data_IF_091317679850
#
_entry.id   IF_091317679850
#
_cell.length_a   1.000
_cell.length_b   1.000
_cell.length_c   1.000
_cell.angle_alpha   90.00
_cell.angle_beta   90.00
_cell.angle_gamma   90.00
#
_symmetry.space_group_name_H-M   'P 1'
#
loop_
_entity.id
_entity.type
_entity.pdbx_description
1 polymer ?
#
# COMPACT_ATOMS: atom_id res chain seq x y z
N UNK A 1 -28.70 -55.56 23.05
CA UNK A 1 -27.48 -55.75 24.52
C UNK A 1 -26.42 -55.51 23.57
N UNK A 2 -25.99 -54.50 24.27
CA UNK A 2 -23.88 -53.94 24.00
C UNK A 2 -23.94 -53.21 22.56
N UNK A 3 -22.74 -52.39 22.64
CA UNK A 3 -22.39 -51.33 22.59
C UNK A 3 -21.41 -50.86 22.24
N UNK A 4 -21.56 -49.44 21.55
CA UNK A 4 -20.28 -48.82 21.14
C UNK A 4 -18.89 -49.13 19.42
N UNK A 5 -18.70 -48.67 18.60
CA UNK A 5 -17.63 -47.17 18.75
C UNK A 5 -17.91 -46.92 17.15
N UNK A 6 -17.45 -45.15 17.20
CA UNK A 6 -17.33 -44.60 16.01
C UNK A 6 -15.96 -45.02 15.53
N UNK A 7 -15.79 -45.01 13.90
CA UNK A 7 -14.42 -44.58 13.40
C UNK A 7 -14.73 -43.43 12.42
N UNK A 8 -14.10 -41.81 12.88
CA UNK A 8 -14.32 -40.76 11.98
C UNK A 8 -13.57 -40.81 10.83
N UNK A 9 -13.53 -40.61 9.57
CA UNK A 9 -12.85 -40.70 8.65
C UNK A 9 -12.21 -38.79 8.77
N UNK A 10 -11.39 -37.84 9.53
CA UNK A 10 -10.90 -36.92 9.21
C UNK A 10 -10.98 -36.17 7.94
N UNK A 11 -11.91 -35.25 7.23
CA UNK A 11 -11.48 -34.28 6.41
C UNK A 11 -10.58 -33.45 6.39
N UNK A 12 -9.09 -33.51 6.60
CA UNK A 12 -7.90 -32.66 6.94
C UNK A 12 -8.35 -31.37 5.62
N UNK A 13 -9.15 -30.42 6.04
CA UNK A 13 -9.53 -29.35 5.01
C UNK A 13 -8.22 -28.45 5.12
N UNK A 14 -7.68 -27.85 3.63
CA UNK A 14 -6.70 -27.29 3.22
C UNK A 14 -6.85 -25.92 4.24
N UNK A 15 -5.71 -25.24 4.77
CA UNK A 15 -5.26 -23.98 4.93
C UNK A 15 -4.30 -23.22 4.08
N UNK A 16 -4.78 -22.90 2.49
CA UNK A 16 -4.06 -22.03 1.47
C UNK A 16 -3.87 -21.06 2.78
N UNK A 17 -2.50 -20.53 3.29
CA UNK A 17 -2.80 -19.40 3.92
C UNK A 17 -2.66 -17.99 2.87
N UNK A 18 -3.96 -17.19 2.94
CA UNK A 18 -3.77 -16.18 2.47
C UNK A 18 -3.10 -15.45 2.53
N UNK A 19 -2.50 -14.81 1.79
CA UNK A 19 -1.49 -13.56 1.44
C UNK A 19 -2.78 -12.69 1.46
N UNK A 20 -3.12 -12.19 2.37
CA UNK A 20 -4.12 -11.00 2.71
C UNK A 20 -3.06 -10.07 2.24
N UNK A 21 -3.85 -9.52 1.05
CA UNK A 21 -3.09 -7.81 0.75
C UNK A 21 -3.13 -6.77 1.93
N UNK A 22 -1.91 -6.17 1.25
CA UNK A 22 -1.67 -5.28 2.43
C UNK A 22 -2.53 -4.19 2.34
N UNK A 23 -2.90 -3.36 3.51
CA UNK A 23 -4.34 -2.65 3.48
C UNK A 23 -3.71 -1.63 2.76
N UNK A 24 -2.77 -1.16 2.64
CA UNK A 24 -1.99 -0.05 1.65
C UNK A 24 -2.68 -0.11 0.41
N UNK A 25 -2.77 -1.36 -0.33
CA UNK A 25 -2.71 -1.78 -1.79
C UNK A 25 -4.30 -1.04 -2.33
N UNK A 26 -4.81 -0.71 -3.37
CA UNK A 26 -5.32 -0.19 -3.73
C UNK A 26 -5.52 1.17 -4.85
N UNK A 27 -6.86 1.82 -5.23
CA UNK A 27 -6.96 3.12 -5.99
C UNK A 27 -6.64 4.17 -4.46
N UNK A 28 -6.21 5.11 -5.03
CA UNK A 28 -6.15 6.11 -3.84
C UNK A 28 -6.38 7.67 -4.95
N UNK A 29 -6.89 8.45 -4.05
CA UNK A 29 -6.95 9.97 -5.26
C UNK A 29 -6.16 10.97 -4.30
N UNK A 30 -5.22 11.02 -5.19
CA UNK A 30 -4.17 12.04 -4.57
C UNK A 30 -5.20 13.34 -4.12
N UNK A 31 -3.99 14.42 -3.52
CA UNK A 31 -4.93 15.66 -2.99
C UNK A 31 -4.93 16.69 -4.35
N UNK A 32 -4.26 16.53 -5.48
CA UNK A 32 -3.85 16.82 -6.87
C UNK A 32 -5.41 16.99 -7.80
N UNK A 33 -6.17 15.51 -6.85
CA UNK A 33 -7.07 15.06 -7.46
C UNK A 33 -6.94 14.17 -8.65
N UNK A 34 -5.09 14.10 -8.62
CA UNK A 34 -5.03 12.94 -9.59
C UNK A 34 -5.77 11.34 -8.57
N UNK A 35 -5.56 10.00 -9.75
CA UNK A 35 -5.42 8.87 -9.13
C UNK A 35 -4.67 8.20 -9.06
N UNK A 36 -4.14 7.49 -8.35
CA UNK A 36 -2.78 6.70 -7.68
C UNK A 36 -2.93 5.12 -7.37
N UNK A 37 -2.77 4.43 -8.10
CA UNK A 37 -2.90 3.03 -7.79
C UNK A 37 -1.56 2.68 -7.09
N UNK A 38 -1.65 1.96 -6.04
CA UNK A 38 -0.37 1.32 -4.70
C UNK A 38 -0.97 -0.39 -5.18
N UNK A 39 0.21 -0.76 -5.55
CA UNK A 39 0.09 -2.75 -5.38
C UNK A 39 1.29 -2.98 -5.06
N UNK A 40 1.12 -4.31 -5.04
CA UNK A 40 2.56 -4.96 -4.61
C UNK A 40 2.50 -5.67 -3.47
N UNK A 41 3.59 -6.81 -3.17
CA UNK A 41 3.67 -7.58 -1.97
C UNK A 41 5.03 -7.33 -1.06
N UNK A 42 4.56 -6.30 0.00
CA UNK A 42 5.91 -5.89 0.99
C UNK A 42 7.03 -4.96 -0.09
N UNK A 43 6.77 -4.82 -0.87
CA UNK A 43 7.40 -3.67 -1.78
C UNK A 43 6.32 -3.25 -2.56
N UNK A 44 5.75 -2.03 -2.46
CA UNK A 44 4.58 -1.29 -3.07
C UNK A 44 5.16 -0.37 -4.04
N UNK A 45 5.20 -0.54 -5.08
CA UNK A 45 5.15 0.66 -6.37
C UNK A 45 3.63 1.74 -6.22
N UNK A 46 3.76 2.72 -6.43
CA UNK A 46 3.09 3.94 -6.51
C UNK A 46 2.27 3.88 -7.98
N UNK A 47 2.05 4.28 -9.05
CA UNK A 47 1.63 4.41 -9.73
C UNK A 47 0.55 4.99 -10.45
N UNK A 48 0.77 6.61 -11.15
CA UNK A 48 -0.50 7.30 -11.50
C UNK A 48 -1.57 6.88 -12.71
N UNK A 49 -2.66 5.96 -12.20
CA UNK A 49 -3.37 5.58 -13.25
C UNK A 49 -4.41 6.95 -13.98
N UNK A 50 -4.39 8.55 -13.74
CA UNK A 50 -5.13 9.42 -14.32
C UNK A 50 -4.30 10.80 -14.31
N UNK A 51 -4.45 11.37 -14.92
CA UNK A 51 -3.97 12.78 -14.94
C UNK A 51 -3.02 12.96 -15.68
N UNK A 52 -1.48 13.91 -15.93
CA UNK A 52 -1.07 14.29 -16.84
C UNK A 52 0.32 13.14 -17.06
N UNK A 53 0.47 12.49 -16.00
CA UNK A 53 1.61 11.38 -15.63
C UNK A 53 1.05 10.03 -15.97
N UNK A 54 -0.33 9.60 -16.27
CA UNK A 54 -0.69 8.54 -16.10
C UNK A 54 -0.41 7.47 -17.02
N UNK A 55 -0.33 6.30 -16.14
CA UNK A 55 0.54 5.22 -16.56
C UNK A 55 2.17 4.92 -16.32
N UNK A 56 2.84 6.06 -15.48
CA UNK A 56 4.08 6.50 -14.57
C UNK A 56 4.07 5.66 -13.59
N UNK A 57 5.07 4.99 -12.91
CA UNK A 57 5.54 4.44 -11.73
C UNK A 57 6.37 5.94 -11.22
N UNK A 58 5.81 6.48 -9.70
CA UNK A 58 5.85 7.61 -8.92
C UNK A 58 6.82 7.54 -8.26
N UNK A 59 6.75 5.99 -7.16
CA UNK A 59 7.37 5.59 -6.55
C UNK A 59 7.34 4.24 -5.81
N UNK A 60 8.50 3.69 -4.89
CA UNK A 60 8.33 2.79 -4.08
C UNK A 60 8.37 3.07 -2.90
N UNK A 61 7.27 1.67 -1.80
CA UNK A 61 7.49 2.29 -0.67
C UNK A 61 7.43 0.57 0.33
N UNK A 62 7.62 0.49 1.06
CA UNK A 62 7.83 -0.77 1.69
C UNK A 62 7.23 -0.83 3.24
N UNK A 63 6.74 -1.69 4.06
CA UNK A 63 5.93 -1.72 5.22
C UNK A 63 6.96 -1.19 5.94
N UNK A 64 6.99 -0.31 6.77
CA UNK A 64 8.17 -0.23 8.29
C UNK A 64 7.77 -0.30 9.63
N UNK A 65 6.20 -0.97 9.36
CA UNK A 65 5.08 -1.29 10.81
C UNK A 65 4.26 -0.47 11.03
N UNK A 66 3.41 -1.03 12.50
CA UNK A 66 2.10 -0.11 12.63
C UNK A 66 1.49 0.64 11.27
N UNK A 67 1.08 0.20 10.57
CA UNK A 67 0.20 1.05 9.33
C UNK A 67 1.19 2.11 8.55
N UNK A 68 2.25 2.27 8.57
CA UNK A 68 3.55 3.25 8.48
C UNK A 68 4.17 2.65 6.97
N UNK A 69 4.72 3.23 6.68
CA UNK A 69 5.53 2.90 5.07
C UNK A 69 6.24 3.61 4.99
N UNK A 70 7.79 3.87 4.69
CA UNK A 70 8.64 3.98 3.48
C UNK A 70 9.00 3.65 2.66
N UNK A 71 10.24 4.65 1.84
CA UNK A 71 10.46 4.61 0.70
C UNK A 71 10.75 6.43 0.04
N UNK A 72 10.65 6.05 -1.67
CA UNK A 72 10.68 7.06 -2.29
C UNK A 72 9.58 7.59 -2.89
N UNK A 73 9.43 8.66 -3.47
CA UNK A 73 8.81 9.06 -4.60
C UNK A 73 9.42 10.19 -5.30
N UNK A 74 9.06 9.83 -6.24
CA UNK A 74 9.45 10.71 -7.83
C UNK A 74 8.67 11.38 -8.53
N UNK A 75 8.91 12.99 -8.43
CA UNK A 75 7.85 13.40 -9.25
C UNK A 75 8.34 13.72 -10.47
N UNK A 76 7.08 13.28 -11.40
CA UNK A 76 7.15 13.02 -13.04
C UNK A 76 7.76 14.60 -13.87
N UNK A 77 7.20 15.51 -13.07
CA UNK A 77 7.09 16.75 -13.50
C UNK A 77 8.88 17.43 -13.79
N UNK A 78 9.60 17.06 -12.83
CA UNK A 78 11.05 17.23 -12.62
C UNK A 78 12.10 16.15 -12.72
N UNK A 79 11.36 15.02 -12.66
CA UNK A 79 12.48 14.03 -12.34
C UNK A 79 13.21 13.92 -11.04
N UNK A 80 12.58 14.45 -9.92
CA UNK A 80 13.31 14.63 -8.40
C UNK A 80 12.23 13.48 -7.49
N UNK A 81 13.45 12.65 -7.11
CA UNK A 81 13.06 11.81 -6.10
C UNK A 81 13.37 12.55 -4.69
N UNK A 82 12.41 12.25 -4.07
CA UNK A 82 12.16 12.84 -2.48
C UNK A 82 11.96 11.47 -1.70
N UNK A 83 12.26 11.47 -0.53
CA UNK A 83 12.02 10.46 0.36
C UNK A 83 10.31 10.52 1.19
N UNK A 84 10.19 9.18 0.93
CA UNK A 84 8.39 9.36 1.25
C UNK A 84 8.28 8.79 2.27
N UNK A 85 7.39 8.95 3.26
CA UNK A 85 6.84 8.34 4.40
C UNK A 85 5.01 8.34 4.21
N UNK A 86 4.79 7.31 4.32
CA UNK A 86 3.29 7.05 4.54
C UNK A 86 2.51 6.41 5.88
N UNK A 87 1.65 6.59 6.17
CA UNK A 87 0.74 6.53 7.43
C UNK A 87 -0.72 6.06 6.76
N UNK A 88 -1.34 4.66 6.95
CA UNK A 88 -2.09 4.50 6.65
C UNK A 88 -3.06 4.61 8.06
N UNK A 89 -4.89 5.29 7.65
CA UNK A 89 -5.24 5.37 8.71
C UNK A 89 -6.67 4.68 8.18
N UNK A 90 -6.89 3.70 7.97
CA UNK A 90 -8.74 3.45 8.00
C UNK A 90 -8.64 3.37 5.96
N UNK A 91 -9.37 3.96 5.88
CA UNK A 91 -9.17 4.52 4.31
C UNK A 91 -8.54 6.05 3.90
N UNK A 92 -7.87 6.34 4.73
CA UNK A 92 -7.04 7.56 4.34
C UNK A 92 -5.62 7.48 4.65
N UNK A 93 -5.09 7.65 3.99
CA UNK A 93 -3.50 7.68 3.68
C UNK A 93 -2.37 8.86 3.64
N UNK A 94 -1.62 9.26 4.57
CA UNK A 94 -1.13 10.02 5.06
C UNK A 94 0.01 10.16 4.29
N UNK A 95 0.35 10.95 2.94
CA UNK A 95 1.07 10.63 2.84
C UNK A 95 2.44 12.23 2.98
N UNK A 96 3.63 12.40 3.36
CA UNK A 96 4.68 13.47 3.78
C UNK A 96 6.14 12.90 2.85
N UNK A 97 6.19 13.67 2.09
CA UNK A 97 7.32 13.56 1.13
C UNK A 97 8.24 15.18 1.69
N UNK A 98 9.50 15.08 2.25
CA UNK A 98 10.75 15.60 2.20
C UNK A 98 11.54 15.71 1.32
N UNK A 99 11.72 17.24 0.83
CA UNK A 99 12.92 17.17 0.10
C UNK A 99 14.55 16.09 0.84
N UNK A 100 15.62 16.11 -0.13
CA UNK A 100 16.96 15.73 0.41
C UNK A 100 17.52 16.79 1.63
N UNK A 101 17.60 16.32 2.47
CA UNK A 101 18.39 17.81 3.33
C UNK A 101 17.00 17.99 4.51
N UNK A 102 15.96 17.15 4.73
CA UNK A 102 14.84 17.20 5.77
C UNK A 102 14.35 18.33 6.01
N UNK A 103 14.50 19.85 5.23
CA UNK A 103 14.31 21.13 5.70
C UNK A 103 12.69 21.33 5.83
N UNK A 104 12.42 20.88 4.16
CA UNK A 104 10.92 21.26 3.88
C UNK A 104 10.50 19.72 3.48
N UNK A 105 9.11 19.66 4.39
CA UNK A 105 8.61 18.86 4.34
C UNK A 105 7.06 18.89 3.55
N UNK A 106 6.47 18.47 2.81
CA UNK A 106 5.14 18.87 2.66
C UNK A 106 4.27 17.44 2.46
N UNK A 107 2.94 17.96 3.38
CA UNK A 107 2.35 16.03 3.77
C UNK A 107 1.14 16.65 3.11
N UNK A 108 0.78 15.62 2.50
CA UNK A 108 -0.66 15.27 1.93
C UNK A 108 -1.57 14.08 2.41
N UNK A 109 -2.68 14.26 2.12
CA UNK A 109 -3.77 13.09 2.85
C UNK A 109 -4.38 12.53 1.24
N UNK A 110 -4.25 11.61 0.92
CA UNK A 110 -5.01 10.74 0.04
C UNK A 110 -6.51 10.18 0.60
N UNK A 111 -7.27 9.65 -0.32
CA UNK A 111 -8.03 9.08 0.44
C UNK A 111 -8.22 7.53 -0.84
N UNK A 112 -8.71 6.48 0.18
CA UNK A 112 -9.33 5.47 -1.31
C UNK A 112 -10.56 5.06 -1.82
N UNK A 113 -10.22 5.02 -2.78
CA UNK A 113 -11.56 5.04 -3.77
C UNK A 113 -12.47 3.90 -3.72
#
# INVERSE_FOLDING_TARGET
MFRKTSLALAATMIMAGAALADPIEGNWKTQAGDTAAIGGSGSFSITLTTGKYAGKTIGSLKATGDNKYAGSITDPANDKTYSGKATLSGTSLKMSGCVLGGLICKSQTWHKL
#
